data_IF_799239243800
#
_entry.id   IF_799239243800
#
_cell.length_a   1.000
_cell.length_b   1.000
_cell.length_c   1.000
_cell.angle_alpha   90.00
_cell.angle_beta   90.00
_cell.angle_gamma   90.00
#
_symmetry.space_group_name_H-M   'P 1'
#
loop_
_entity.id
_entity.type
_entity.pdbx_description
1 polymer ?
#
# COMPACT_ATOMS: atom_id res chain seq x y z
N UNK A 1 -21.18 40.47 73.09
CA UNK A 1 -20.99 40.29 71.66
C UNK A 1 -20.30 38.94 71.09
N UNK A 2 -20.26 38.10 71.91
CA UNK A 2 -18.98 37.10 70.98
C UNK A 2 -19.98 35.65 70.91
N UNK A 3 -21.41 35.45 71.15
CA UNK A 3 -22.23 34.61 70.76
C UNK A 3 -22.77 34.40 69.47
N UNK A 4 -23.21 35.61 69.19
CA UNK A 4 -23.71 36.01 67.59
C UNK A 4 -23.13 35.68 66.29
N UNK A 5 -21.45 35.78 66.28
CA UNK A 5 -20.76 35.97 65.37
C UNK A 5 -20.70 33.98 64.91
N UNK A 6 -20.96 33.14 65.48
CA UNK A 6 -21.10 31.71 65.56
C UNK A 6 -22.01 31.29 64.87
N UNK A 7 -23.42 32.03 64.87
CA UNK A 7 -24.06 31.52 64.17
C UNK A 7 -24.33 31.78 62.44
N UNK A 8 -23.80 32.83 62.42
CA UNK A 8 -23.49 33.14 60.92
C UNK A 8 -22.44 32.49 60.04
N UNK A 9 -21.61 31.50 60.33
CA UNK A 9 -20.69 30.67 59.76
C UNK A 9 -20.99 29.24 59.77
N UNK A 10 -21.79 29.26 60.28
CA UNK A 10 -22.67 27.30 60.48
C UNK A 10 -23.65 27.70 58.93
N UNK A 11 -23.73 29.28 58.85
CA UNK A 11 -24.95 29.13 57.40
C UNK A 11 -24.57 29.01 56.01
N UNK A 12 -23.39 29.75 56.32
CA UNK A 12 -22.75 29.46 54.89
C UNK A 12 -21.65 28.32 54.01
N UNK A 13 -21.98 26.73 55.16
CA UNK A 13 -21.15 25.86 54.78
C UNK A 13 -22.59 25.01 54.24
N UNK A 14 -23.53 25.50 53.90
CA UNK A 14 -24.58 24.42 53.24
C UNK A 14 -25.03 24.41 52.19
N UNK A 15 -24.19 25.60 51.49
CA UNK A 15 -24.75 26.23 50.22
C UNK A 15 -23.86 25.32 48.87
N UNK A 16 -22.89 24.67 49.19
CA UNK A 16 -22.15 24.45 48.15
C UNK A 16 -22.33 23.01 47.59
N UNK A 17 -22.99 22.18 48.05
CA UNK A 17 -22.74 20.33 47.34
C UNK A 17 -24.30 20.38 46.42
N UNK A 18 -24.14 21.28 45.80
CA UNK A 18 -25.13 20.90 44.57
C UNK A 18 -24.97 21.32 42.93
N UNK A 19 -23.92 21.24 42.91
CA UNK A 19 -23.21 20.87 41.76
C UNK A 19 -23.12 19.77 41.01
N UNK A 20 -23.83 18.79 41.34
CA UNK A 20 -23.43 17.42 40.87
C UNK A 20 -24.01 17.48 39.75
N UNK A 21 -23.08 17.97 38.60
CA UNK A 21 -23.63 17.85 37.61
C UNK A 21 -24.25 16.18 37.25
N UNK A 22 -25.45 16.42 36.57
CA UNK A 22 -26.07 15.17 35.75
C UNK A 22 -25.28 14.66 34.75
N UNK A 23 -24.15 14.24 35.25
CA UNK A 23 -23.22 13.86 34.04
C UNK A 23 -24.16 12.06 33.62
N UNK A 24 -25.12 11.74 32.96
CA UNK A 24 -25.93 10.72 32.40
C UNK A 24 -24.83 9.53 31.87
N UNK A 25 -24.54 8.86 32.84
CA UNK A 25 -23.36 7.73 32.77
C UNK A 25 -23.49 7.24 31.32
N UNK A 26 -21.73 7.64 30.59
CA UNK A 26 -21.94 7.77 29.48
C UNK A 26 -21.46 6.58 28.92
N UNK A 27 -21.46 5.06 28.60
CA UNK A 27 -20.67 4.29 28.20
C UNK A 27 -20.24 4.31 26.73
N UNK A 28 -18.70 3.80 26.54
CA UNK A 28 -17.96 3.80 25.43
C UNK A 28 -18.33 2.76 24.63
N UNK A 29 -18.12 2.20 23.60
CA UNK A 29 -18.47 1.12 22.84
C UNK A 29 -17.26 1.03 21.78
N UNK A 30 -15.93 0.38 22.05
CA UNK A 30 -15.00 0.81 20.71
C UNK A 30 -15.13 -0.68 19.53
N UNK A 31 -15.50 -0.89 18.68
CA UNK A 31 -15.25 -1.50 17.52
C UNK A 31 -14.21 -1.48 16.74
N UNK A 32 -13.79 -2.68 16.13
CA UNK A 32 -12.75 -2.73 14.58
C UNK A 32 -13.82 -3.35 13.86
N UNK A 33 -13.88 -3.17 12.14
CA UNK A 33 -14.16 -4.06 10.83
C UNK A 33 -13.62 -3.75 9.87
N UNK A 34 -12.85 -4.88 9.49
CA UNK A 34 -12.64 -4.75 8.19
C UNK A 34 -13.69 -5.35 7.08
N UNK A 35 -13.48 -4.49 5.99
CA UNK A 35 -13.90 -5.45 4.69
C UNK A 35 -12.94 -4.71 3.10
N UNK A 36 -13.25 -5.88 2.46
CA UNK A 36 -11.97 -5.95 1.13
C UNK A 36 -13.02 -6.13 0.22
N UNK A 37 -13.06 -5.27 -1.22
CA UNK A 37 -13.14 -5.14 -2.47
C UNK A 37 -12.10 -6.00 -3.34
N UNK A 38 -12.75 -6.62 -4.36
CA UNK A 38 -11.74 -7.13 -5.41
C UNK A 38 -12.41 -6.69 -6.75
N UNK A 39 -11.45 -6.67 -7.81
CA UNK A 39 -11.77 -6.27 -9.11
C UNK A 39 -10.34 -7.15 -9.86
N UNK A 40 -11.00 -6.84 -11.22
CA UNK A 40 -10.23 -7.30 -11.95
C UNK A 40 -9.35 -6.21 -12.61
N UNK A 41 -7.55 -6.77 -12.26
CA UNK A 41 -6.72 -5.17 -12.91
C UNK A 41 -7.13 -4.75 -14.11
N UNK A 42 -6.57 -4.23 -14.53
CA UNK A 42 -6.68 -3.41 -15.97
C UNK A 42 -5.16 -2.53 -16.15
N UNK A 43 -4.07 -2.82 -15.66
CA UNK A 43 -2.92 -2.37 -15.99
C UNK A 43 -1.70 -3.47 -14.88
N UNK A 44 -0.55 -4.12 -15.90
CA UNK A 44 0.36 -4.64 -15.53
C UNK A 44 1.58 -3.70 -15.40
N UNK A 45 2.01 -2.93 -14.27
CA UNK A 45 3.83 -2.43 -13.82
C UNK A 45 4.88 -3.40 -13.69
N UNK A 46 5.33 -3.34 -14.82
CA UNK A 46 6.81 -4.31 -15.19
C UNK A 46 7.59 -3.11 -14.37
N UNK A 47 8.87 -4.35 -13.20
CA UNK A 47 9.95 -3.64 -13.26
C UNK A 47 10.33 -4.37 -13.87
N UNK A 48 11.66 -3.98 -14.75
CA UNK A 48 12.66 -4.76 -14.48
C UNK A 48 14.27 -4.16 -14.92
N UNK A 49 15.30 -4.95 -14.85
CA UNK A 49 16.69 -3.93 -14.44
C UNK A 49 17.64 -4.63 -15.57
N UNK A 50 18.42 -3.70 -16.23
CA UNK A 50 19.72 -3.97 -16.99
C UNK A 50 20.53 -3.27 -15.97
N UNK A 51 21.61 -5.00 -16.04
CA UNK A 51 23.19 -4.36 -15.29
C UNK A 51 24.12 -5.05 -16.37
N UNK A 52 24.96 -4.05 -16.43
CA UNK A 52 26.32 -3.98 -17.42
C UNK A 52 27.43 -4.02 -16.93
N UNK A 53 28.63 -4.82 -16.95
CA UNK A 53 29.62 -4.85 -16.35
C UNK A 53 30.33 -4.86 -17.39
N UNK A 54 31.58 -3.79 -17.17
CA UNK A 54 32.90 -3.85 -17.95
C UNK A 54 34.53 -3.50 -16.86
N UNK A 55 35.26 -3.55 -17.54
CA UNK A 55 36.18 -2.98 -16.60
C UNK A 55 36.82 -1.60 -16.63
N UNK A 56 35.88 -1.05 -17.64
CA UNK A 56 35.99 0.90 -18.02
C UNK A 56 34.89 0.57 -17.98
N UNK A 57 33.66 2.10 -16.71
CA UNK A 57 32.97 2.78 -16.11
C UNK A 57 32.25 2.48 -17.77
N UNK A 58 33.42 3.70 -18.85
CA UNK A 58 32.40 4.42 -19.95
C UNK A 58 32.50 3.10 -21.07
N UNK A 59 32.63 1.81 -20.57
CA UNK A 59 32.55 1.04 -21.61
C UNK A 59 31.10 0.17 -21.07
N UNK A 60 31.08 -0.31 -19.33
CA UNK A 60 29.77 -0.58 -18.81
C UNK A 60 29.05 0.32 -19.52
N UNK A 61 28.93 1.74 -19.21
CA UNK A 61 27.79 2.67 -19.53
C UNK A 61 27.44 2.57 -20.57
N UNK A 62 28.41 2.42 -21.77
CA UNK A 62 27.99 1.89 -23.27
C UNK A 62 27.16 0.73 -23.55
N UNK A 63 27.52 0.02 -22.77
CA UNK A 63 26.99 -1.36 -22.62
C UNK A 63 25.27 -1.61 -22.03
N UNK A 64 25.13 -0.67 -21.21
CA UNK A 64 23.97 -0.47 -20.76
C UNK A 64 22.87 0.36 -21.68
N UNK A 65 23.98 1.78 -22.37
CA UNK A 65 23.33 2.43 -23.49
C UNK A 65 22.28 1.38 -24.93
N UNK A 66 23.77 0.25 -25.16
CA UNK A 66 23.12 -0.76 -26.29
C UNK A 66 22.15 -1.77 -25.97
N UNK A 67 21.90 -2.12 -24.36
CA UNK A 67 20.54 -3.44 -23.90
C UNK A 67 19.83 -2.20 -23.96
N UNK A 68 19.37 -1.32 -23.72
CA UNK A 68 18.67 -0.28 -23.11
C UNK A 68 17.86 0.51 -24.60
N UNK A 69 18.64 0.56 -25.48
CA UNK A 69 17.89 1.08 -27.03
C UNK A 69 17.23 -0.28 -27.80
N UNK A 70 17.68 -1.17 -27.41
CA UNK A 70 17.66 -2.56 -27.70
C UNK A 70 15.69 -3.11 -27.44
N UNK A 71 16.18 -2.97 -25.68
CA UNK A 71 14.80 -3.10 -25.26
C UNK A 71 13.57 -1.63 -25.60
N UNK A 72 13.98 -0.22 -25.79
CA UNK A 72 13.28 0.11 -26.60
C UNK A 72 12.71 -0.31 -28.17
N UNK A 73 13.44 -0.34 -29.01
CA UNK A 73 13.23 -1.13 -29.95
C UNK A 73 12.30 -2.25 -29.81
N UNK A 74 12.63 -3.08 -28.76
CA UNK A 74 11.58 -4.85 -29.08
C UNK A 74 10.11 -3.60 -28.70
N UNK A 75 10.04 -3.01 -28.00
CA UNK A 75 8.69 -2.60 -27.57
C UNK A 75 8.11 -1.22 -28.20
N UNK A 76 8.72 -1.32 -29.39
CA UNK A 76 8.35 -0.11 -30.34
C UNK A 76 6.56 -0.72 -31.07
N UNK A 77 5.76 0.29 -31.40
CA UNK A 77 4.79 -0.60 -31.73
C UNK A 77 3.56 -1.38 -30.65
N UNK A 78 4.25 -1.72 -29.72
CA UNK A 78 3.16 -2.35 -28.46
C UNK A 78 3.13 -1.40 -27.53
N UNK A 79 4.33 -0.07 -27.34
CA UNK A 79 4.06 0.52 -25.80
C UNK A 79 5.07 1.88 -26.14
N UNK A 80 3.80 2.71 -25.83
CA UNK A 80 4.95 4.34 -26.24
C UNK A 80 6.20 4.35 -25.40
N UNK A 81 7.48 4.63 -25.94
CA UNK A 81 8.60 4.63 -25.22
C UNK A 81 9.01 5.52 -23.85
N UNK A 82 8.18 6.50 -24.30
CA UNK A 82 7.67 7.29 -23.14
C UNK A 82 7.16 7.14 -21.95
N UNK A 83 6.68 5.95 -21.93
CA UNK A 83 5.83 5.40 -20.90
C UNK A 83 7.01 4.03 -19.55
N UNK A 84 8.43 3.71 -20.93
CA UNK A 84 9.42 3.10 -19.90
C UNK A 84 10.57 4.25 -19.16
N UNK A 85 9.89 4.30 -17.87
CA UNK A 85 10.53 5.62 -16.80
C UNK A 85 11.73 4.59 -16.25
N UNK A 86 12.59 5.63 -16.13
CA UNK A 86 14.40 4.91 -15.30
C UNK A 86 13.79 5.63 -14.02
N UNK A 87 13.91 4.24 -13.24
CA UNK A 87 13.45 4.97 -11.61
C UNK A 87 14.41 5.02 -10.99
N UNK A 88 15.93 4.42 -11.32
CA UNK A 88 17.61 4.50 -10.33
C UNK A 88 17.95 4.28 -11.87
N UNK A 89 19.44 4.76 -11.82
CA UNK A 89 20.57 4.73 -12.27
C UNK A 89 21.94 4.70 -11.79
N UNK A 90 22.74 3.73 -11.38
CA UNK A 90 23.89 4.16 -10.59
C UNK A 90 25.34 3.58 -11.89
N UNK A 91 26.34 3.39 -11.87
CA UNK A 91 27.47 3.04 -11.94
C UNK A 91 28.68 3.14 -10.41
N UNK A 92 28.92 2.22 -10.02
CA UNK A 92 29.47 1.49 -8.78
C UNK A 92 30.90 0.79 -9.42
N UNK A 93 31.87 0.87 -8.86
CA UNK A 93 33.42 0.35 -9.21
C UNK A 93 33.46 -0.83 -7.84
N UNK A 94 34.10 -1.68 -8.27
CA UNK A 94 33.91 -3.05 -7.97
C UNK A 94 35.25 -3.50 -7.54
N UNK A 95 35.35 -3.70 -6.22
CA UNK A 95 36.85 -4.08 -5.91
C UNK A 95 36.93 -5.45 -4.95
N UNK A 96 38.29 -6.65 -5.63
CA UNK A 96 38.24 -7.71 -5.19
C UNK A 96 39.11 -7.54 -3.63
N UNK A 97 38.14 -7.90 -2.80
CA UNK A 97 38.65 -7.42 -1.26
C UNK A 97 40.25 -8.41 -0.97
N UNK A 98 40.31 -9.67 -1.80
CA UNK A 98 41.31 -10.96 -1.61
C UNK A 98 42.69 -10.06 -2.07
N UNK A 99 42.56 -8.59 -2.76
CA UNK A 99 43.96 -8.01 -2.87
C UNK A 99 44.06 -6.86 -2.58
N UNK A 100 44.03 -6.59 -1.10
CA UNK A 100 43.97 -5.79 -0.82
C UNK A 100 44.75 -4.36 -1.11
N UNK A 101 46.14 -4.62 -2.27
CA UNK A 101 46.99 -3.59 -2.31
C UNK A 101 46.12 -2.84 -3.96
N UNK A 102 45.10 -3.97 -4.40
CA UNK A 102 44.60 -3.18 -5.48
C UNK A 102 44.28 -1.73 -5.24
N UNK A 103 44.51 -0.81 -5.91
CA UNK A 103 44.11 0.87 -6.38
C UNK A 103 42.92 0.89 -7.40
N UNK A 104 42.81 -0.12 -8.08
CA UNK A 104 42.10 0.10 -9.30
C UNK A 104 40.71 -1.32 -9.43
N UNK A 105 39.48 -0.91 -9.76
CA UNK A 105 38.48 -1.78 -10.04
C UNK A 105 38.61 -2.75 -10.62
N UNK A 106 38.06 -3.86 -10.26
CA UNK A 106 38.07 -5.26 -10.81
C UNK A 106 37.24 -4.69 -12.21
N UNK A 107 36.19 -4.04 -12.03
CA UNK A 107 35.21 -3.65 -12.92
C UNK A 107 34.01 -2.41 -12.74
N UNK A 108 33.36 -1.53 -13.67
CA UNK A 108 32.46 -1.12 -12.55
C UNK A 108 31.62 -1.65 -13.46
N UNK A 109 30.23 -1.31 -12.77
CA UNK A 109 28.67 -2.22 -12.69
C UNK A 109 27.76 -0.83 -13.27
N UNK A 110 27.40 -1.03 -14.48
CA UNK A 110 26.01 0.34 -14.12
C UNK A 110 24.79 -0.63 -13.65
N UNK A 111 23.95 -0.28 -12.78
CA UNK A 111 22.29 -0.62 -12.66
C UNK A 111 21.75 0.25 -13.04
N UNK A 112 20.53 -0.04 -13.51
CA UNK A 112 19.79 0.50 -13.82
C UNK A 112 18.38 -0.40 -13.77
N UNK A 113 17.38 0.19 -12.80
CA UNK A 113 15.96 -0.04 -12.77
C UNK A 113 15.03 0.91 -13.05
N UNK A 114 13.77 0.25 -14.09
CA UNK A 114 12.76 0.80 -14.99
C UNK A 114 11.68 0.21 -14.64
N UNK A 115 10.20 0.92 -14.70
CA UNK A 115 9.14 0.73 -14.44
C UNK A 115 7.90 1.04 -15.66
N UNK A 116 7.18 0.47 -16.31
CA UNK A 116 6.43 0.01 -17.33
C UNK A 116 5.29 -0.04 -16.93
N UNK A 117 4.49 0.81 -16.98
CA UNK A 117 2.50 0.44 -16.80
C UNK A 117 2.09 0.25 -18.53
N UNK A 118 1.39 -0.79 -18.71
CA UNK A 118 0.39 -1.46 -19.70
C UNK A 118 -0.32 -1.65 -19.92
N UNK A 119 -1.70 -1.82 -20.27
CA UNK A 119 -2.63 -2.58 -20.57
C UNK A 119 -3.05 -3.77 -20.20
N UNK A 120 -3.43 -4.49 -19.33
CA UNK A 120 -3.62 -5.85 -18.85
C UNK A 120 -3.53 -7.19 -20.56
N UNK A 121 -4.07 -6.25 -21.43
CA UNK A 121 -4.33 -6.57 -22.78
C UNK A 121 -3.13 -6.84 -23.95
N UNK A 122 -1.91 -6.03 -23.23
CA UNK A 122 -0.53 -6.06 -23.92
C UNK A 122 0.07 -6.88 -23.04
N UNK A 123 -0.05 -7.84 -21.84
CA UNK A 123 0.87 -7.98 -20.69
C UNK A 123 2.09 -9.50 -21.24
N UNK A 124 1.11 -10.08 -22.43
CA UNK A 124 1.81 -11.34 -23.24
C UNK A 124 2.43 -10.67 -23.99
N UNK A 125 2.46 -9.53 -24.83
CA UNK A 125 2.92 -9.02 -25.84
C UNK A 125 4.59 -8.12 -25.30
N UNK A 126 4.34 -7.48 -24.17
CA UNK A 126 5.43 -6.80 -23.60
C UNK A 126 6.31 -8.19 -22.95
N UNK A 127 5.62 -8.87 -22.48
CA UNK A 127 6.92 -9.82 -21.28
C UNK A 127 7.40 -10.52 -22.41
N UNK A 128 6.60 -11.01 -23.90
CA UNK A 128 7.89 -11.59 -25.00
C UNK A 128 8.28 -10.81 -25.77
N UNK A 129 8.42 -9.36 -25.70
CA UNK A 129 9.24 -8.50 -26.00
C UNK A 129 10.42 -8.29 -24.97
N UNK A 130 9.88 -7.95 -23.84
CA UNK A 130 11.21 -7.76 -22.82
C UNK A 130 11.83 -8.95 -22.70
N UNK A 131 11.45 -9.92 -22.35
CA UNK A 131 12.81 -11.00 -22.51
C UNK A 131 13.14 -12.28 -23.83
N UNK A 132 12.69 -11.33 -24.94
CA UNK A 132 13.62 -11.42 -25.83
C UNK A 132 15.26 -10.57 -25.83
N UNK A 133 14.84 -9.78 -25.01
CA UNK A 133 16.08 -8.75 -25.22
C UNK A 133 17.48 -9.55 -23.84
N UNK A 134 18.50 -9.81 -24.72
CA UNK A 134 19.37 -9.80 -23.55
C UNK A 134 20.18 -8.74 -22.68
N UNK A 135 20.36 -9.40 -21.20
CA UNK A 135 21.23 -8.41 -20.52
C UNK A 135 19.73 -7.69 -19.45
N UNK A 136 18.70 -7.55 -20.03
CA UNK A 136 17.23 -7.24 -19.53
C UNK A 136 16.72 -8.15 -18.47
N UNK A 137 16.29 -7.86 -17.11
CA UNK A 137 16.04 -8.85 -16.06
C UNK A 137 14.30 -8.63 -15.79
N UNK A 138 13.51 -8.85 -15.80
CA UNK A 138 12.23 -8.59 -15.03
C UNK A 138 11.81 -9.27 -13.42
N UNK A 139 12.21 -7.99 -12.73
CA UNK A 139 12.27 -8.60 -11.23
C UNK A 139 10.80 -8.64 -10.75
N UNK A 140 9.90 -8.45 -11.83
CA UNK A 140 8.51 -8.68 -10.92
C UNK A 140 7.21 -7.60 -12.21
N UNK A 141 6.36 -8.14 -11.85
CA UNK A 141 4.94 -7.94 -12.68
C UNK A 141 3.98 -7.47 -11.40
N UNK A 142 3.48 -6.34 -11.10
CA UNK A 142 2.22 -5.49 -10.34
C UNK A 142 1.04 -5.52 -11.28
N UNK A 143 0.06 -5.60 -10.48
CA UNK A 143 -1.38 -5.80 -10.76
C UNK A 143 -1.89 -4.60 -10.61
N UNK A 144 -2.89 -3.92 -11.17
CA UNK A 144 -3.18 -2.92 -10.82
C UNK A 144 -4.75 -2.23 -11.24
N UNK A 145 -5.72 -2.07 -10.76
CA UNK A 145 -6.64 -1.25 -11.34
C UNK A 145 -6.71 0.55 -11.38
N UNK A 146 -7.19 1.04 -12.51
CA UNK A 146 -7.31 2.59 -12.60
C UNK A 146 -8.54 2.72 -11.52
N UNK A 147 -9.56 2.46 -11.31
CA UNK A 147 -10.53 3.10 -10.17
C UNK A 147 -9.89 2.37 -8.89
N UNK A 148 -8.66 2.34 -8.51
CA UNK A 148 -8.33 2.02 -6.99
C UNK A 148 -8.86 2.87 -6.35
N UNK A 149 -8.96 4.09 -5.95
CA UNK A 149 -9.92 5.17 -5.45
C UNK A 149 -11.22 4.86 -5.18
N UNK A 150 -11.93 4.19 -6.36
CA UNK A 150 -13.30 3.96 -5.76
C UNK A 150 -13.40 2.52 -5.32
N UNK A 151 -12.56 1.73 -5.32
CA UNK A 151 -12.52 0.47 -4.75
C UNK A 151 -11.78 0.49 -3.02
N UNK A 152 -11.33 1.77 -2.83
CA UNK A 152 -11.15 2.15 -1.31
C UNK A 152 -12.16 2.72 -0.90
N UNK A 153 -13.16 3.62 -1.49
CA UNK A 153 -14.19 4.10 -0.75
C UNK A 153 -15.53 3.16 -0.74
N UNK A 154 -15.53 2.16 -1.24
CA UNK A 154 -16.64 0.89 -1.50
C UNK A 154 -15.98 -0.19 -0.37
N UNK A 155 -14.50 -0.45 -0.49
CA UNK A 155 -14.40 -1.11 0.88
C UNK A 155 -14.56 -0.35 1.78
N UNK A 156 -14.47 0.93 2.71
CA UNK A 156 -14.04 2.06 3.27
C UNK A 156 -16.05 1.77 4.37
N UNK A 157 -16.68 2.65 3.13
CA UNK A 157 -18.45 1.85 3.05
C UNK A 157 -19.13 0.92 3.52
N UNK A 158 -18.80 -0.46 3.77
CA UNK A 158 -18.95 -1.34 3.83
C UNK A 158 -18.20 -2.00 5.14
N UNK A 159 -16.95 -1.16 5.25
CA UNK A 159 -16.01 -1.85 7.20
C UNK A 159 -16.89 -0.51 7.62
N UNK A 160 -17.53 1.13 7.58
CA UNK A 160 -18.36 1.96 8.33
C UNK A 160 -19.42 1.23 8.76
N UNK A 161 -19.98 0.69 7.44
CA UNK A 161 -21.57 -0.26 7.76
C UNK A 161 -21.01 -1.78 8.95
N UNK A 162 -20.52 -2.25 8.70
CA UNK A 162 -19.99 -3.63 9.78
C UNK A 162 -19.59 -2.71 11.11
N UNK A 163 -18.97 -1.83 11.66
CA UNK A 163 -18.67 -1.34 12.35
C UNK A 163 -19.90 -0.96 13.30
N UNK A 164 -20.66 -0.14 12.59
CA UNK A 164 -22.08 0.60 12.75
C UNK A 164 -22.77 -0.96 13.33
N UNK A 165 -23.00 -1.61 12.72
CA UNK A 165 -23.82 -2.60 12.91
C UNK A 165 -24.05 -3.95 13.75
N UNK A 166 -22.29 -4.05 14.50
CA UNK A 166 -21.66 -4.64 15.19
C UNK A 166 -21.75 -3.75 16.66
N UNK A 167 -21.78 -2.39 16.70
CA UNK A 167 -21.70 -1.14 17.80
C UNK A 167 -23.26 -1.63 17.94
N UNK A 168 -24.31 -1.64 17.03
CA UNK A 168 -25.77 -1.50 17.74
C UNK A 168 -25.76 -2.70 18.24
N UNK A 169 -25.53 -3.65 17.87
CA UNK A 169 -25.58 -4.96 18.27
C UNK A 169 -25.23 -4.72 20.15
N UNK A 170 -24.18 -4.64 20.14
CA UNK A 170 -23.75 -4.53 22.04
C UNK A 170 -24.57 -3.58 22.05
N UNK A 171 -24.55 -2.29 21.43
CA UNK A 171 -26.05 -1.32 22.61
C UNK A 171 -26.81 -2.18 23.38
N UNK A 172 -28.06 -2.64 22.28
CA UNK A 172 -29.14 -3.47 22.49
C UNK A 172 -29.23 -4.61 23.20
N UNK A 173 -27.54 -5.43 23.36
CA UNK A 173 -27.74 -6.09 24.27
C UNK A 173 -27.18 -5.82 25.66
N UNK A 174 -26.68 -4.49 25.64
CA UNK A 174 -26.45 -3.85 27.12
C UNK A 174 -27.35 -2.86 27.51
N UNK A 175 -28.56 -2.82 26.86
CA UNK A 175 -29.66 -1.59 27.22
C UNK A 175 -29.26 0.05 27.07
N UNK A 176 -28.36 0.14 26.15
CA UNK A 176 -27.94 1.35 25.68
C UNK A 176 -28.48 1.62 24.31
N UNK A 177 -28.49 3.28 24.16
CA UNK A 177 -28.96 3.92 23.19
C UNK A 177 -28.30 4.86 23.03
N UNK A 178 -28.82 6.43 21.78
CA UNK A 178 -27.85 6.99 21.72
C UNK A 178 -26.49 6.82 21.34
N UNK A 179 -26.43 6.01 20.05
CA UNK A 179 -24.90 5.52 19.99
C UNK A 179 -24.47 6.72 18.75
N UNK A 180 -23.75 7.87 19.40
CA UNK A 180 -23.17 8.58 18.11
C UNK A 180 -21.58 8.32 18.73
N UNK A 181 -20.63 9.02 17.39
CA UNK A 181 -19.54 8.43 16.81
C UNK A 181 -18.64 9.84 17.84
N UNK A 182 -17.10 8.91 18.71
CA UNK A 182 -16.65 10.10 19.36
C UNK A 182 -15.54 9.74 18.74
N UNK A 183 -14.88 9.05 17.80
CA UNK A 183 -13.75 8.83 17.40
C UNK A 183 -13.79 7.62 16.57
N UNK A 184 -13.07 7.80 15.44
CA UNK A 184 -12.87 7.05 13.85
C UNK A 184 -11.34 7.34 13.79
N UNK A 185 -10.53 5.76 13.18
CA UNK A 185 -9.52 6.02 12.85
C UNK A 185 -9.99 4.73 11.39
N UNK A 186 -9.46 5.05 10.33
CA UNK A 186 -8.80 4.14 8.56
C UNK A 186 -7.80 4.30 8.60
N UNK A 187 -7.76 2.83 8.27
CA UNK A 187 -6.31 2.56 7.38
C UNK A 187 -6.86 1.45 6.51
N UNK A 188 -5.96 1.80 5.23
CA UNK A 188 -5.58 0.96 4.09
C UNK A 188 -4.96 -0.15 4.12
N UNK A 189 -5.23 -1.27 3.22
CA UNK A 189 -4.15 -2.33 2.77
C UNK A 189 -4.39 -2.62 2.04
N UNK A 190 -3.13 -2.87 0.62
CA UNK A 190 -3.45 -3.39 -0.41
C UNK A 190 -2.60 -4.45 -0.26
N UNK A 191 -2.67 -5.32 -0.51
CA UNK A 191 -1.97 -6.90 -0.85
C UNK A 191 -1.51 -6.52 -2.10
N UNK A 192 0.37 -6.87 -1.79
CA UNK A 192 0.73 -7.25 -3.49
C UNK A 192 -0.29 -8.20 -4.50
N UNK A 193 -0.29 -8.22 -5.38
CA UNK A 193 -0.53 -9.44 -6.21
C UNK A 193 0.33 -9.85 -6.94
N UNK A 194 0.75 -11.26 -6.00
CA UNK A 194 1.37 -12.16 -6.68
C UNK A 194 1.15 -12.53 -8.05
N UNK A 195 1.92 -12.37 -9.01
CA UNK A 195 1.14 -13.39 -10.35
C UNK A 195 1.41 -14.96 -9.89
N UNK A 196 0.19 -15.43 -10.47
CA UNK A 196 0.30 -17.19 -10.02
C UNK A 196 0.89 -17.60 -11.28
N UNK A 197 1.90 -18.17 -11.18
CA UNK A 197 2.54 -18.74 -12.31
C UNK A 197 2.01 -19.77 -12.87
N UNK A 198 1.72 -19.95 -13.78
CA UNK A 198 0.58 -21.55 -14.24
C UNK A 198 2.07 -22.55 -14.35
N UNK A 199 1.96 -23.68 -13.60
CA UNK A 199 2.94 -24.73 -13.52
C UNK A 199 2.93 -25.15 -14.62
N UNK A 200 4.09 -24.49 -15.48
CA UNK A 200 4.54 -25.06 -16.82
C UNK A 200 4.28 -26.99 -17.18
N UNK A 201 3.33 -26.98 -17.79
CA UNK A 201 3.42 -28.53 -18.68
C UNK A 201 5.01 -28.17 -19.52
N UNK A 202 5.58 -29.44 -19.53
CA UNK A 202 6.87 -28.59 -20.49
C UNK A 202 6.47 -28.89 -22.30
N UNK A 203 5.71 -27.85 -22.92
CA UNK A 203 5.54 -27.61 -23.96
C UNK A 203 6.04 -26.51 -24.37
N UNK A 204 6.52 -26.48 -25.21
CA UNK A 204 7.03 -24.70 -25.75
C UNK A 204 6.35 -23.84 -26.14
N UNK A 205 5.22 -23.35 -24.96
CA UNK A 205 4.33 -22.37 -24.94
C UNK A 205 4.93 -20.83 -24.89
N UNK A 206 4.82 -20.13 -25.60
CA UNK A 206 5.59 -18.54 -24.95
C UNK A 206 4.88 -18.22 -23.47
N UNK A 207 6.05 -17.57 -22.75
CA UNK A 207 5.33 -17.53 -21.14
C UNK A 207 4.49 -16.58 -21.45
N UNK A 208 3.04 -17.60 -20.47
CA UNK A 208 2.28 -16.27 -20.21
C UNK A 208 1.43 -16.29 -18.71
N UNK A 209 1.37 -15.13 -18.50
CA UNK A 209 0.81 -14.67 -17.14
C UNK A 209 -0.37 -14.63 -17.03
N UNK A 210 -1.27 -14.84 -16.43
CA UNK A 210 -2.37 -14.65 -15.94
C UNK A 210 -2.53 -13.53 -14.74
N UNK A 211 -3.01 -12.24 -14.72
CA UNK A 211 -3.24 -11.43 -14.07
C UNK A 211 -4.46 -12.49 -12.88
N UNK A 212 -4.09 -12.15 -11.60
CA UNK A 212 -5.26 -12.63 -10.70
C UNK A 212 -6.02 -11.00 -10.00
N UNK A 213 -6.81 -11.33 -9.36
CA UNK A 213 -7.51 -10.14 -9.32
C UNK A 213 -6.78 -8.86 -8.13
N UNK A 214 -6.99 -7.83 -8.03
CA UNK A 214 -6.84 -6.80 -7.18
C UNK A 214 -8.03 -6.51 -5.91
N UNK A 215 -7.23 -7.00 -4.79
CA UNK A 215 -7.99 -6.59 -3.33
C UNK A 215 -7.42 -5.54 -3.10
N UNK A 216 -8.41 -4.33 -2.01
CA UNK A 216 -8.45 -3.44 -1.75
C UNK A 216 -9.06 -3.59 -0.26
N UNK A 217 -7.97 -3.74 0.86
CA UNK A 217 -9.07 -4.28 2.18
C UNK A 217 -9.18 -2.64 2.82
N UNK A 218 -10.16 -2.12 3.73
CA UNK A 218 -10.28 -1.07 4.44
C UNK A 218 -10.73 -1.83 5.88
N UNK A 219 -10.08 -1.22 6.92
CA UNK A 219 -10.12 -1.37 7.99
C UNK A 219 -10.34 -0.20 9.21
N UNK A 220 -11.42 -0.05 10.10
CA UNK A 220 -12.33 1.22 10.50
C UNK A 220 -11.93 0.64 12.10
N UNK A 221 -11.49 1.56 13.12
CA UNK A 221 -11.87 1.40 14.49
C UNK A 221 -12.80 2.88 15.08
N UNK A 222 -13.54 2.49 15.61
CA UNK A 222 -14.83 3.76 15.73
C UNK A 222 -15.26 3.39 17.50
N UNK A 223 -14.65 4.00 17.90
CA UNK A 223 -15.77 4.21 19.71
C UNK A 223 -16.97 5.58 19.32
N UNK A 224 -17.62 4.67 19.93
CA UNK A 224 -18.88 5.69 19.86
C UNK A 224 -18.82 6.07 21.79
N UNK A 225 -20.14 6.43 21.79
CA UNK A 225 -20.35 7.32 23.40
C UNK A 225 -22.11 6.62 23.20
N UNK A 226 -22.64 6.16 23.82
CA UNK A 226 -23.83 5.61 24.29
C UNK A 226 -24.28 5.75 25.96
N UNK A 227 -25.72 6.33 25.94
CA UNK A 227 -26.57 6.49 27.35
C UNK A 227 -27.42 5.18 27.10
N UNK A 228 -27.20 4.96 28.79
CA UNK A 228 -28.74 4.08 29.14
C UNK A 228 -30.32 4.67 29.01
N UNK A 229 -30.92 3.84 28.48
CA UNK A 229 -32.16 4.27 28.29
C UNK A 229 -32.94 4.36 29.74
#
# INVERSE_FOLDING_TARGET
MRRTVFLLVSLLLVVTSRAQSNSQARSEISVSANASVTANPDIADFHVSIIARQEQATAAFRMYLNTYNSLQRSLKGIVDSTKLLTDNLSVTPHFDYKKPEQVTPDYYQVTASMSLAVPISDLNKVLGSVTSVEGVTINGIQFRTKDQEKLEIQALDLAVKQAREKAESIARSEGLSDLRVKSMNTSFSRPPVMPMYGVMSAQMAAPSVNASSVSVSATIQVTYTAIYK
#
